data_IF_363105072272
#
_entry.id   IF_363105072272
#
_cell.length_a   1.000
_cell.length_b   1.000
_cell.length_c   1.000
_cell.angle_alpha   90.00
_cell.angle_beta   90.00
_cell.angle_gamma   90.00
#
_symmetry.space_group_name_H-M   'P 1'
#
loop_
_entity.id
_entity.type
_entity.pdbx_description
1 polymer ?
#
# COMPACT_ATOMS: atom_id res chain seq x y z
N UNK A 1 27.04 -5.40 -33.64
CA UNK A 1 25.44 -6.21 -33.44
C UNK A 1 24.53 -5.47 -32.84
N UNK A 2 23.88 -4.43 -32.93
CA UNK A 2 22.68 -3.45 -32.34
C UNK A 2 21.66 -3.99 -31.68
N UNK A 3 21.21 -5.22 -30.90
CA UNK A 3 20.58 -5.55 -29.83
C UNK A 3 19.50 -4.37 -29.32
N UNK A 4 18.84 -4.08 -29.98
CA UNK A 4 17.92 -3.12 -29.35
C UNK A 4 16.41 -3.96 -28.67
N UNK A 5 16.30 -3.54 -27.52
CA UNK A 5 15.06 -4.46 -27.06
C UNK A 5 13.75 -3.77 -27.78
N UNK A 6 13.59 -5.36 -28.01
CA UNK A 6 12.21 -4.99 -29.31
C UNK A 6 10.89 -4.99 -27.99
N UNK A 7 10.23 -3.33 -28.05
CA UNK A 7 9.26 -3.41 -26.93
C UNK A 7 7.67 -2.99 -27.86
N UNK A 8 7.89 -3.76 -29.25
CA UNK A 8 6.33 -3.75 -29.87
C UNK A 8 5.76 -5.03 -29.05
N UNK A 9 6.18 -6.14 -28.44
CA UNK A 9 6.11 -6.90 -28.02
C UNK A 9 5.49 -6.64 -26.70
N UNK A 10 5.89 -5.52 -26.22
CA UNK A 10 4.54 -5.14 -24.76
C UNK A 10 3.29 -4.13 -25.27
N UNK A 11 2.55 -4.75 -25.74
CA UNK A 11 0.97 -4.12 -25.96
C UNK A 11 0.55 -4.84 -24.92
N UNK A 12 -0.12 -3.49 -24.74
CA UNK A 12 -0.90 -3.43 -23.26
C UNK A 12 -0.28 -3.39 -22.14
N UNK A 13 1.17 -2.44 -21.78
CA UNK A 13 1.70 -1.94 -20.85
C UNK A 13 0.70 -0.53 -19.95
N UNK A 14 0.02 0.01 -21.18
CA UNK A 14 -0.85 1.41 -20.49
C UNK A 14 -2.05 0.65 -19.99
N UNK A 15 -2.59 -0.58 -20.34
CA UNK A 15 -3.70 -1.29 -19.79
C UNK A 15 -3.52 -1.98 -18.54
N UNK A 16 -2.32 -2.61 -18.19
CA UNK A 16 -1.49 -3.21 -16.87
C UNK A 16 -1.79 -2.03 -16.06
N UNK A 17 -0.75 -1.06 -16.62
CA UNK A 17 -0.28 0.11 -15.55
C UNK A 17 -2.09 0.68 -14.91
N UNK A 18 -2.94 1.22 -15.93
CA UNK A 18 -4.44 1.39 -15.24
C UNK A 18 -4.54 0.22 -13.92
N UNK A 19 -4.58 -0.71 -14.31
CA UNK A 19 -5.38 -2.01 -13.62
C UNK A 19 -4.23 -1.98 -11.96
N UNK A 20 -2.99 -1.65 -12.19
CA UNK A 20 -2.06 -1.33 -11.21
C UNK A 20 -2.31 -0.85 -10.70
N UNK A 21 -2.73 1.08 -11.09
CA UNK A 21 -2.94 2.10 -10.72
C UNK A 21 -4.32 2.27 -9.63
N UNK A 22 -5.50 0.97 -10.21
CA UNK A 22 -6.79 1.16 -9.61
C UNK A 22 -6.97 0.24 -9.02
N UNK A 23 -5.75 -0.98 -8.51
CA UNK A 23 -5.68 -1.79 -7.57
C UNK A 23 -5.19 -1.15 -6.35
N UNK A 24 -3.87 -0.17 -6.53
CA UNK A 24 -3.15 0.45 -5.78
C UNK A 24 -4.10 1.82 -4.93
N UNK A 25 -5.16 1.81 -5.21
CA UNK A 25 -6.64 2.66 -4.61
C UNK A 25 -7.30 1.70 -4.23
N UNK A 26 -7.13 0.64 -4.53
CA UNK A 26 -8.58 -0.19 -3.32
C UNK A 26 -7.43 -0.76 -2.50
N UNK A 27 -6.42 -0.75 -2.04
CA UNK A 27 -5.53 -1.53 -1.10
C UNK A 27 -5.54 -0.73 -0.09
N UNK A 28 -5.58 0.89 -0.94
CA UNK A 28 -5.04 2.14 0.16
C UNK A 28 -6.82 2.42 0.83
N UNK A 29 -7.77 2.16 0.24
CA UNK A 29 -9.31 2.09 0.75
C UNK A 29 -9.48 1.42 1.91
N UNK A 30 -8.83 0.00 1.31
CA UNK A 30 -8.92 -1.55 2.40
C UNK A 30 -8.47 -0.66 3.59
N UNK A 31 -7.16 -0.08 3.77
CA UNK A 31 -6.37 0.12 4.44
C UNK A 31 -6.62 1.07 6.05
N UNK A 32 -7.39 2.23 5.00
CA UNK A 32 -7.90 3.40 5.95
C UNK A 32 -8.76 2.86 6.11
N UNK A 33 -9.74 2.04 5.74
CA UNK A 33 -11.35 1.39 6.09
C UNK A 33 -10.70 0.67 7.93
N UNK A 34 -9.84 -0.33 7.47
CA UNK A 34 -9.13 -0.85 8.39
C UNK A 34 -8.57 -0.21 10.16
N UNK A 35 -8.18 0.72 9.57
CA UNK A 35 -7.32 2.05 10.49
C UNK A 35 -8.56 2.44 11.06
N UNK A 36 -9.66 2.79 10.50
CA UNK A 36 -11.08 3.35 11.26
C UNK A 36 -11.59 2.53 12.35
N UNK A 37 -11.69 1.24 11.46
CA UNK A 37 -12.53 0.05 12.58
C UNK A 37 -11.45 -0.16 13.90
N UNK A 38 -9.93 -0.41 13.90
CA UNK A 38 -9.62 -0.29 14.72
C UNK A 38 -9.27 0.46 15.96
N UNK A 39 -9.05 1.92 14.91
CA UNK A 39 -9.45 3.11 16.19
C UNK A 39 -10.43 2.98 16.67
N UNK A 40 -11.66 2.89 15.99
CA UNK A 40 -12.98 2.66 16.71
C UNK A 40 -13.29 1.75 18.39
N UNK A 41 -12.86 0.14 17.94
CA UNK A 41 -12.58 -1.03 18.39
C UNK A 41 -11.43 -0.50 19.92
N UNK A 42 -10.13 -0.07 20.01
CA UNK A 42 -9.46 0.93 20.71
C UNK A 42 -10.06 2.02 21.78
N UNK A 43 -11.11 3.05 20.95
CA UNK A 43 -11.59 3.83 21.82
C UNK A 43 -12.99 3.54 22.70
N UNK A 44 -13.45 2.25 22.22
CA UNK A 44 -14.76 1.61 22.87
C UNK A 44 -13.88 1.44 23.95
N UNK A 45 -12.96 0.10 23.59
CA UNK A 45 -12.37 -1.18 24.73
C UNK A 45 -11.83 -0.15 25.27
N UNK A 46 -11.56 0.84 25.26
CA UNK A 46 -10.61 1.87 26.56
C UNK A 46 -11.31 2.68 27.26
N UNK A 47 -12.51 3.16 26.94
CA UNK A 47 -13.53 3.33 27.66
C UNK A 47 -14.42 2.75 28.59
N UNK A 48 -14.14 1.36 28.28
CA UNK A 48 -15.04 0.31 29.21
C UNK A 48 -14.38 -0.37 29.84
N UNK A 49 -12.80 -0.04 30.11
CA UNK A 49 -11.33 -0.74 31.09
C UNK A 49 -11.42 -1.94 30.58
N UNK A 50 -11.62 -2.34 29.37
CA UNK A 50 -11.18 -3.87 28.86
C UNK A 50 -9.75 -3.94 28.06
N UNK A 51 -8.91 -4.16 28.87
CA UNK A 51 -7.46 -3.97 28.91
C UNK A 51 -7.60 -5.17 27.41
N UNK A 52 -7.71 -6.28 27.52
CA UNK A 52 -7.53 -7.24 26.50
C UNK A 52 -7.99 -6.84 25.08
N UNK A 53 -8.69 -6.08 25.12
CA UNK A 53 -10.23 -6.12 24.01
C UNK A 53 -8.77 -4.25 23.58
N UNK A 54 -8.32 -3.53 23.92
CA UNK A 54 -7.57 -2.46 23.98
C UNK A 54 -6.36 -3.06 23.53
N UNK A 55 -5.44 -3.67 23.75
CA UNK A 55 -4.20 -4.18 23.46
C UNK A 55 -4.51 -4.72 21.49
N UNK A 56 -5.33 -5.93 21.82
CA UNK A 56 -5.41 -6.20 20.49
C UNK A 56 -5.89 -5.26 19.24
N UNK A 57 -6.72 -4.67 19.60
CA UNK A 57 -7.35 -3.22 18.63
C UNK A 57 -5.77 -2.25 18.32
N UNK A 58 -4.64 -1.81 19.83
CA UNK A 58 -3.34 -1.30 19.01
C UNK A 58 -2.67 -1.91 17.96
N UNK A 59 -2.65 -3.76 18.05
CA UNK A 59 -1.88 -4.74 17.05
C UNK A 59 -2.46 -4.09 15.50
N UNK A 60 -3.72 -4.66 15.80
CA UNK A 60 -4.31 -4.49 14.30
C UNK A 60 -4.37 -2.99 13.58
N UNK A 61 -4.13 -1.86 14.51
CA UNK A 61 -3.65 -0.36 14.40
C UNK A 61 -2.48 -0.39 13.12
N UNK A 62 -1.47 -1.08 13.92
CA UNK A 62 0.03 -1.24 13.94
C UNK A 62 0.27 -1.96 12.51
N UNK A 63 -0.92 -3.02 12.03
CA UNK A 63 -0.48 -3.89 10.90
C UNK A 63 -1.36 -2.91 9.92
N UNK A 64 -2.34 -2.50 10.50
CA UNK A 64 -3.04 -1.74 8.94
C UNK A 64 -2.03 -0.43 8.51
N UNK A 65 -1.11 0.44 10.19
CA UNK A 65 -0.03 1.29 9.41
C UNK A 65 0.66 0.97 8.55
N UNK A 66 1.33 -0.54 9.35
CA UNK A 66 2.53 -0.91 8.36
C UNK A 66 2.39 -1.46 6.58
N UNK A 67 0.74 -1.63 6.43
CA UNK A 67 0.28 -2.33 5.16
C UNK A 67 -0.07 -1.25 4.35
N UNK A 68 -0.19 0.10 4.93
CA UNK A 68 -0.44 1.36 4.28
C UNK A 68 1.33 2.05 3.91
N UNK A 69 1.45 2.18 5.01
CA UNK A 69 3.13 2.27 4.90
C UNK A 69 4.13 1.49 3.71
N UNK A 70 3.98 0.57 3.85
CA UNK A 70 4.65 -0.53 2.61
C UNK A 70 4.01 -0.26 1.26
N UNK A 71 2.56 0.14 1.25
CA UNK A 71 1.88 0.41 -0.06
C UNK A 71 2.57 1.80 -0.36
N UNK A 72 2.10 2.64 0.34
CA UNK A 72 2.65 3.91 -0.47
C UNK A 72 4.48 4.23 -0.80
N UNK A 73 4.89 3.59 0.36
CA UNK A 73 6.50 3.53 0.29
C UNK A 73 6.95 2.32 -0.71
N UNK A 74 6.76 1.28 -1.13
CA UNK A 74 6.96 0.49 -1.98
C UNK A 74 6.85 1.32 -3.47
N UNK A 75 5.70 1.84 -3.67
CA UNK A 75 6.13 2.80 -4.71
C UNK A 75 6.61 4.25 -5.41
N UNK A 76 6.65 4.78 -4.06
CA UNK A 76 7.89 5.70 -3.93
C UNK A 76 9.28 5.66 -4.60
N UNK A 77 9.58 4.35 -3.88
CA UNK A 77 10.53 3.54 -3.45
C UNK A 77 11.06 2.93 -5.04
N UNK A 78 9.89 2.40 -5.81
CA UNK A 78 10.09 1.66 -7.00
C UNK A 78 10.48 3.20 -8.43
N UNK A 79 9.52 4.04 -7.95
CA UNK A 79 10.01 5.29 -9.26
C UNK A 79 11.13 6.14 -8.81
N UNK A 80 11.76 6.11 -7.57
CA UNK A 80 13.35 6.43 -7.21
C UNK A 80 14.46 5.73 -8.36
N UNK A 81 14.14 4.54 -7.60
CA UNK A 81 14.71 3.65 -8.74
C UNK A 81 14.75 3.79 -10.33
N UNK A 82 13.07 3.77 -10.51
CA UNK A 82 13.23 4.05 -12.29
C UNK A 82 14.22 5.64 -12.63
N UNK A 83 13.94 6.66 -11.48
CA UNK A 83 14.57 7.95 -12.16
C UNK A 83 16.10 7.99 -11.72
N UNK A 84 16.70 6.70 -10.88
CA UNK A 84 18.14 6.84 -10.94
C UNK A 84 18.87 5.84 -11.98
N UNK A 85 17.71 5.12 -12.53
CA UNK A 85 18.51 3.98 -13.45
C UNK A 85 18.42 5.32 -15.15
N UNK A 86 17.36 6.12 -15.26
CA UNK A 86 17.70 7.01 -16.05
C UNK A 86 18.67 7.88 -16.34
N UNK A 87 19.17 7.92 -14.55
CA UNK A 87 20.37 9.21 -14.57
C UNK A 87 21.69 8.63 -15.28
N UNK A 88 21.83 6.94 -15.38
CA UNK A 88 23.31 6.27 -15.08
C UNK A 88 23.29 5.47 -16.59
#
# INVERSE_FOLDING_TARGET
MNVFPDFDGLGGIGDLKEVIGALLTFVLIIAVLMLIVSAIIWAVASAHGNHATASKARTGLLVALGTAALAGGGVAWMNWLIALGDQL
#
